data_IF_975935705190
#
_entry.id   IF_975935705190
#
_cell.length_a   1.000
_cell.length_b   1.000
_cell.length_c   1.000
_cell.angle_alpha   90.00
_cell.angle_beta   90.00
_cell.angle_gamma   90.00
#
_symmetry.space_group_name_H-M   'P 1'
#
loop_
_entity.id
_entity.type
_entity.pdbx_description
1 polymer ?
#
# COMPACT_ATOMS: atom_id res chain seq x y z
N UNK A 1 -4.89 -20.59 9.16
CA UNK A 1 -5.45 -21.56 10.37
C UNK A 1 -4.73 -21.89 11.58
N UNK A 2 -3.00 -22.29 10.85
CA UNK A 2 -1.86 -22.74 12.06
C UNK A 2 -2.23 -21.72 12.91
N UNK A 3 -2.37 -19.80 12.89
CA UNK A 3 -1.94 -18.72 13.80
C UNK A 3 -3.24 -19.32 15.37
N UNK A 4 -4.84 -19.67 14.34
CA UNK A 4 -5.84 -19.13 15.09
C UNK A 4 -5.33 -21.21 15.94
N UNK A 5 -5.18 -22.07 15.66
CA UNK A 5 -4.95 -23.37 16.31
C UNK A 5 -3.90 -23.06 17.26
N UNK A 6 -2.75 -21.82 16.92
CA UNK A 6 -2.10 -21.41 18.36
C UNK A 6 -2.68 -20.78 19.02
N UNK A 7 -3.29 -20.15 18.87
CA UNK A 7 -3.94 -18.95 19.70
C UNK A 7 -5.03 -19.75 20.58
N UNK A 8 -5.26 -20.79 20.38
CA UNK A 8 -6.72 -21.53 21.17
C UNK A 8 -5.56 -22.53 21.78
N UNK A 9 -4.09 -23.05 21.19
CA UNK A 9 -3.04 -23.47 22.64
C UNK A 9 -2.75 -22.90 23.69
N UNK A 10 -2.67 -21.59 23.12
CA UNK A 10 -1.99 -20.74 24.12
C UNK A 10 -2.81 -20.06 25.06
N UNK A 11 -4.08 -20.24 24.82
CA UNK A 11 -5.52 -19.57 25.58
C UNK A 11 -5.51 -20.38 26.97
N UNK A 12 -5.72 -22.06 26.42
CA UNK A 12 -5.28 -23.06 26.98
C UNK A 12 -4.89 -23.14 28.72
N UNK A 13 -3.49 -22.81 28.67
CA UNK A 13 -3.07 -22.48 30.29
C UNK A 13 -3.86 -21.68 31.20
N UNK A 14 -4.31 -20.21 29.75
CA UNK A 14 -4.69 -18.86 30.47
C UNK A 14 -6.28 -19.38 30.83
N UNK A 15 -6.80 -20.15 30.34
CA UNK A 15 -8.30 -20.49 30.86
C UNK A 15 -8.02 -21.43 31.86
N UNK A 16 -7.18 -22.08 32.24
CA UNK A 16 -7.02 -23.10 33.77
C UNK A 16 -6.98 -22.39 34.78
N UNK A 17 -6.65 -20.94 34.42
CA UNK A 17 -5.75 -20.08 36.50
C UNK A 17 -6.71 -19.18 36.14
N UNK A 18 -8.19 -19.17 35.42
CA UNK A 18 -9.55 -18.50 35.85
C UNK A 18 -10.21 -19.48 35.49
N UNK A 19 -11.02 -20.37 36.90
CA UNK A 19 -12.08 -20.70 36.52
C UNK A 19 -13.48 -20.30 36.77
N UNK A 20 -13.90 -19.51 35.96
CA UNK A 20 -14.98 -18.31 35.56
C UNK A 20 -15.64 -19.17 34.71
N UNK A 21 -17.03 -19.46 34.95
CA UNK A 21 -17.85 -20.16 33.67
C UNK A 21 -18.08 -18.90 32.64
N UNK A 22 -16.91 -18.94 31.93
CA UNK A 22 -17.09 -18.48 30.41
C UNK A 22 -18.36 -18.46 29.72
N UNK A 23 -19.06 -17.44 29.42
CA UNK A 23 -20.33 -18.00 29.01
C UNK A 23 -19.59 -18.12 27.42
N UNK A 24 -19.56 -18.84 26.86
CA UNK A 24 -18.56 -19.06 25.47
C UNK A 24 -19.63 -18.20 23.96
N UNK A 25 -20.72 -18.33 24.43
CA UNK A 25 -21.75 -17.80 23.42
C UNK A 25 -21.49 -15.96 23.84
N UNK A 26 -21.12 -15.81 25.24
CA UNK A 26 -20.88 -13.90 25.74
C UNK A 26 -19.20 -13.67 24.52
N UNK A 27 -18.61 -14.69 25.10
CA UNK A 27 -17.09 -14.84 24.06
C UNK A 27 -16.97 -14.34 22.63
N UNK A 28 -18.62 -15.33 22.04
CA UNK A 28 -18.51 -15.15 20.52
C UNK A 28 -19.15 -14.12 20.56
N UNK A 29 -19.62 -12.97 21.35
CA UNK A 29 -20.25 -11.55 20.99
C UNK A 29 -19.18 -10.60 20.54
N UNK A 30 -18.91 -10.67 19.33
CA UNK A 30 -17.65 -10.02 19.03
C UNK A 30 -17.65 -8.59 19.32
N UNK A 31 -18.52 -7.78 20.00
CA UNK A 31 -18.88 -6.58 20.54
C UNK A 31 -17.58 -5.65 20.83
N UNK A 32 -16.45 -6.69 21.16
CA UNK A 32 -15.36 -5.86 21.18
C UNK A 32 -14.53 -5.90 19.95
N UNK A 33 -14.59 -7.12 19.18
CA UNK A 33 -13.65 -7.17 17.94
C UNK A 33 -14.81 -6.69 16.96
N UNK A 34 -15.45 -6.02 16.80
CA UNK A 34 -16.16 -5.09 15.81
C UNK A 34 -15.76 -3.53 15.28
N UNK A 35 -15.14 -3.10 16.51
CA UNK A 35 -14.15 -2.42 14.96
C UNK A 35 -12.86 -3.13 14.70
N UNK A 36 -12.03 -3.66 15.47
CA UNK A 36 -10.94 -4.59 14.59
C UNK A 36 -11.62 -5.58 13.28
N UNK A 37 -12.44 -5.82 13.45
CA UNK A 37 -13.25 -6.88 12.09
C UNK A 37 -13.60 -5.28 10.83
N UNK A 38 -14.18 -3.99 11.24
CA UNK A 38 -14.12 -3.02 10.51
C UNK A 38 -12.79 -2.45 9.59
N UNK A 39 -12.26 -2.40 10.80
CA UNK A 39 -10.68 -1.57 9.94
C UNK A 39 -10.05 -2.95 8.86
N UNK A 40 -9.76 -4.16 9.35
CA UNK A 40 -9.08 -4.98 8.45
C UNK A 40 -10.18 -5.42 7.75
N UNK A 41 -11.26 -5.20 7.30
CA UNK A 41 -12.12 -5.17 6.32
C UNK A 41 -12.06 -4.36 5.28
N UNK A 42 -11.90 -2.73 6.08
CA UNK A 42 -11.67 -2.25 4.95
C UNK A 42 -9.69 -1.94 4.18
N UNK A 43 -9.25 -2.26 5.16
CA UNK A 43 -7.98 -3.10 4.27
C UNK A 43 -8.00 -3.86 3.53
N UNK A 44 -8.33 -4.76 3.70
CA UNK A 44 -8.58 -5.74 2.81
C UNK A 44 -9.37 -5.17 1.68
N UNK A 45 -10.56 -4.35 1.70
CA UNK A 45 -11.20 -3.75 0.44
C UNK A 45 -10.37 -2.96 -0.32
N UNK A 46 -9.24 -2.56 0.16
CA UNK A 46 -8.59 -1.34 -0.53
C UNK A 46 -6.92 -2.68 -0.77
N UNK A 47 -6.74 -3.69 -0.40
CA UNK A 47 -5.88 -4.49 -1.16
C UNK A 47 -6.53 -5.47 -2.41
N UNK A 48 -7.86 -5.98 -2.29
CA UNK A 48 -8.71 -6.32 -3.10
C UNK A 48 -8.63 -5.67 -4.58
N UNK A 49 -8.84 -4.48 -4.30
CA UNK A 49 -8.95 -3.44 -5.39
C UNK A 49 -7.41 -2.43 -5.84
N UNK A 50 -6.59 -3.25 -4.97
CA UNK A 50 -4.82 -2.99 -5.77
C UNK A 50 -4.52 -3.84 -6.39
N UNK A 51 -4.71 -5.29 -6.15
CA UNK A 51 -4.64 -6.61 -6.61
C UNK A 51 -5.59 -6.11 -8.46
N UNK A 52 -7.06 -6.48 -8.11
CA UNK A 52 -7.29 -5.81 -9.47
C UNK A 52 -7.19 -5.00 -10.90
N UNK A 53 -6.52 -4.10 -9.78
CA UNK A 53 -5.43 -3.02 -11.03
C UNK A 53 -4.45 -3.98 -11.65
N UNK A 54 -3.61 -4.76 -10.90
CA UNK A 54 -2.32 -5.26 -10.96
C UNK A 54 -3.03 -6.26 -12.36
N UNK A 55 -4.08 -6.97 -12.04
CA UNK A 55 -5.12 -7.99 -12.45
C UNK A 55 -5.18 -7.39 -13.87
N UNK A 56 -5.90 -6.32 -13.65
CA UNK A 56 -6.08 -5.85 -15.46
C UNK A 56 -5.29 -5.00 -16.26
N UNK A 57 -3.90 -4.96 -14.99
CA UNK A 57 -2.53 -4.86 -16.11
C UNK A 57 -1.93 -5.78 -16.41
N UNK A 58 -1.71 -6.91 -16.21
CA UNK A 58 -1.80 -8.17 -16.95
C UNK A 58 -2.76 -8.12 -17.93
N UNK A 59 -3.87 -8.32 -17.87
CA UNK A 59 -4.68 -8.54 -18.83
C UNK A 59 -5.07 -7.77 -19.98
N UNK A 60 -4.69 -6.21 -19.84
CA UNK A 60 -4.46 -5.84 -20.77
C UNK A 60 -2.62 -5.74 -21.38
N UNK A 61 -1.52 -6.22 -20.53
CA UNK A 61 -0.60 -6.67 -21.66
C UNK A 61 -0.63 -7.96 -21.92
N UNK A 62 -1.62 -8.58 -21.92
CA UNK A 62 -2.05 -10.41 -22.65
C UNK A 62 -2.42 -10.46 -23.96
N UNK A 63 -2.88 -9.05 -24.32
CA UNK A 63 -4.04 -8.76 -25.11
C UNK A 63 -2.75 -7.83 -26.47
N UNK A 64 -1.70 -7.42 -26.00
CA UNK A 64 -0.58 -6.60 -26.41
C UNK A 64 1.00 -7.72 -27.29
N UNK A 65 0.28 -9.21 -26.88
CA UNK A 65 1.42 -10.31 -27.04
C UNK A 65 2.33 -10.52 -25.87
N UNK A 66 2.72 -12.05 -26.14
CA UNK A 66 3.08 -12.85 -25.25
C UNK A 66 4.68 -12.31 -24.55
N UNK A 67 5.28 -11.64 -25.25
CA UNK A 67 6.85 -10.62 -24.83
C UNK A 67 6.63 -9.35 -24.43
N UNK A 68 5.29 -8.87 -24.37
CA UNK A 68 4.83 -7.89 -23.80
C UNK A 68 4.33 -8.28 -22.24
N UNK A 69 3.39 -8.72 -22.59
CA UNK A 69 2.99 -9.29 -20.36
C UNK A 69 3.94 -10.45 -20.07
N UNK A 70 5.05 -10.96 -20.48
CA UNK A 70 6.38 -11.15 -19.84
C UNK A 70 7.08 -10.54 -19.55
N UNK A 71 7.66 -9.35 -20.36
CA UNK A 71 8.22 -7.94 -19.80
C UNK A 71 7.67 -7.32 -18.98
N UNK A 72 6.07 -7.23 -19.00
CA UNK A 72 5.52 -6.56 -17.77
C UNK A 72 5.12 -7.10 -16.57
N UNK A 73 6.09 -8.32 -16.50
CA UNK A 73 5.67 -9.36 -15.28
C UNK A 73 7.14 -9.58 -14.55
N UNK A 74 8.14 -9.31 -15.57
CA UNK A 74 9.52 -8.78 -15.03
C UNK A 74 9.57 -7.37 -14.31
N UNK A 75 9.02 -6.68 -15.09
CA UNK A 75 8.94 -5.32 -14.47
C UNK A 75 8.12 -4.52 -12.90
N UNK A 76 6.89 -5.84 -12.96
CA UNK A 76 6.44 -5.91 -11.68
C UNK A 76 7.06 -6.65 -10.79
N UNK A 77 8.01 -7.12 -10.82
CA UNK A 77 8.79 -8.21 -10.24
C UNK A 77 9.44 -6.77 -9.60
N UNK A 78 10.03 -5.94 -10.41
CA UNK A 78 10.99 -4.71 -10.11
C UNK A 78 10.43 -3.69 -8.92
N UNK A 79 8.56 -3.33 -9.29
CA UNK A 79 8.09 -2.99 -8.25
C UNK A 79 7.77 -3.34 -7.08
N UNK A 80 7.39 -4.60 -7.44
CA UNK A 80 7.33 -5.81 -5.52
C UNK A 80 8.72 -5.30 -4.74
N UNK A 81 9.72 -5.83 -5.32
CA UNK A 81 11.19 -5.05 -4.53
C UNK A 81 10.96 -3.82 -3.77
N UNK A 82 10.97 -3.18 -4.84
CA UNK A 82 10.62 -1.46 -4.27
C UNK A 82 9.53 -1.47 -3.35
N UNK A 83 8.51 -1.86 -3.54
CA UNK A 83 7.43 -1.79 -2.53
C UNK A 83 7.73 -2.62 -1.20
N UNK A 84 8.10 -4.16 -1.00
CA UNK A 84 8.81 -4.49 -0.11
C UNK A 84 10.04 -3.37 0.50
N UNK A 85 10.52 -2.63 0.24
CA UNK A 85 11.50 -1.70 0.68
C UNK A 85 10.74 -0.41 1.01
N UNK A 86 9.70 0.18 0.35
CA UNK A 86 8.58 1.30 1.10
C UNK A 86 7.96 0.54 2.20
N UNK A 87 7.48 -0.56 2.21
CA UNK A 87 6.54 -0.85 3.30
C UNK A 87 7.27 -1.54 4.45
N UNK A 88 8.63 -1.13 4.42
CA UNK A 88 9.55 -1.14 5.39
C UNK A 88 9.80 -0.23 6.32
N UNK A 89 9.66 1.61 5.83
CA UNK A 89 9.43 2.51 6.22
C UNK A 89 8.32 2.96 6.38
N UNK A 90 7.13 2.56 5.98
CA UNK A 90 5.76 2.76 6.21
C UNK A 90 5.14 1.86 7.74
N UNK A 91 5.84 0.51 7.70
CA UNK A 91 5.79 0.24 8.86
C UNK A 91 6.57 1.07 10.26
N UNK A 92 7.53 2.25 10.28
CA UNK A 92 8.32 2.31 10.50
C UNK A 92 7.35 3.74 11.13
N UNK A 93 6.99 4.53 10.21
CA UNK A 93 5.86 5.46 10.06
C UNK A 93 4.75 5.13 11.06
N UNK A 94 4.34 3.77 10.81
CA UNK A 94 3.28 3.44 11.56
C UNK A 94 3.08 3.37 13.16
N UNK A 95 4.14 2.73 13.64
CA UNK A 95 4.80 2.17 14.52
C UNK A 95 4.42 4.18 15.85
N UNK A 96 6.04 4.95 15.04
CA UNK A 96 6.51 5.82 15.36
C UNK A 96 5.18 6.94 15.42
N UNK A 97 4.04 7.22 14.25
CA UNK A 97 3.37 8.06 13.74
C UNK A 97 2.11 7.55 15.18
N UNK A 98 1.83 6.40 15.06
CA UNK A 98 0.74 5.94 16.31
C UNK A 98 0.85 6.32 17.48
N UNK A 99 2.55 5.91 18.02
CA UNK A 99 3.08 6.62 19.05
C UNK A 99 2.89 7.73 19.32
N UNK A 100 3.50 9.11 18.62
CA UNK A 100 3.05 10.16 18.45
C UNK A 100 1.78 10.93 18.86
N UNK A 101 0.89 10.31 18.08
CA UNK A 101 -0.48 10.49 17.83
C UNK A 101 -0.96 9.88 19.33
N UNK A 102 -1.20 8.87 19.84
CA UNK A 102 -1.61 8.21 21.45
C UNK A 102 -1.13 8.67 22.75
N UNK A 103 -0.04 10.00 22.43
CA UNK A 103 0.79 10.62 23.17
C UNK A 103 -0.11 12.18 22.81
N UNK A 104 -1.17 12.44 22.04
CA UNK A 104 -1.50 14.11 21.82
C UNK A 104 -0.36 14.85 21.11
N UNK A 105 0.90 14.54 21.12
CA UNK A 105 2.08 15.22 20.83
C UNK A 105 1.98 15.59 19.30
N UNK A 106 1.88 17.23 18.86
CA UNK A 106 1.76 17.66 17.91
C UNK A 106 3.20 17.55 17.21
N UNK A 107 4.03 18.01 18.02
CA UNK A 107 5.71 18.32 17.62
C UNK A 107 6.01 17.14 17.35
N UNK A 108 5.64 15.76 18.00
CA UNK A 108 6.53 14.70 17.72
C UNK A 108 5.80 14.46 16.73
N UNK A 109 4.33 14.50 16.53
CA UNK A 109 3.77 13.95 14.95
C UNK A 109 4.37 14.71 13.55
N UNK A 110 5.06 15.92 14.17
CA UNK A 110 5.18 16.52 12.91
C UNK A 110 7.03 15.82 12.51
N UNK A 111 7.63 15.85 13.52
CA UNK A 111 9.05 15.38 13.32
C UNK A 111 8.92 14.20 12.68
N UNK A 112 7.81 13.29 12.88
CA UNK A 112 7.81 11.90 12.15
C UNK A 112 7.32 11.85 10.92
N UNK A 113 6.38 12.27 10.54
CA UNK A 113 6.21 13.42 9.07
C UNK A 113 7.18 13.71 8.12
N UNK A 114 8.03 14.46 8.65
CA UNK A 114 8.94 15.18 8.02
C UNK A 114 10.46 14.44 8.03
N UNK A 115 10.81 13.35 9.58
CA UNK A 115 11.84 12.43 8.62
C UNK A 115 11.70 11.36 8.05
N UNK A 116 10.07 10.69 7.97
CA UNK A 116 10.04 9.70 7.46
C UNK A 116 9.48 10.21 5.67
N UNK A 117 9.32 10.91 5.54
CA UNK A 117 9.17 11.86 4.22
C UNK A 117 11.15 11.78 3.72
N UNK A 118 11.52 12.52 4.44
CA UNK A 118 12.71 12.99 3.86
C UNK A 118 13.88 11.08 3.64
N UNK A 119 13.49 10.30 4.61
CA UNK A 119 14.39 8.66 4.17
C UNK A 119 13.32 7.84 3.19
N UNK A 120 12.39 8.42 3.46
CA UNK A 120 11.23 7.51 1.96
C UNK A 120 11.81 8.53 0.71
N UNK A 121 11.89 9.35 0.50
CA UNK A 121 12.77 10.42 -0.85
C UNK A 121 14.39 9.77 -0.71
N UNK A 122 14.56 9.71 0.13
CA UNK A 122 16.00 9.16 0.11
C UNK A 122 16.21 7.99 -0.47
N UNK A 123 15.58 6.60 -0.36
CA UNK A 123 15.22 5.55 -0.08
C UNK A 123 14.72 5.07 -2.35
N UNK A 124 13.75 6.18 -2.15
CA UNK A 124 13.18 6.70 -3.80
C UNK A 124 14.07 6.71 -4.52
N UNK A 125 14.98 7.76 -3.97
CA UNK A 125 16.24 8.25 -5.01
C UNK A 125 17.13 6.76 -5.08
N UNK A 126 17.39 6.12 -3.95
CA UNK A 126 18.62 5.25 -3.96
C UNK A 126 17.80 3.80 -4.82
N UNK A 127 16.76 3.61 -4.98
CA UNK A 127 15.90 2.15 -5.87
C UNK A 127 16.11 3.25 -7.45
N UNK A 128 15.90 4.41 -7.82
CA UNK A 128 15.96 5.07 -8.93
C UNK A 128 17.33 5.16 -9.89
N UNK A 129 18.09 5.46 -8.74
CA UNK A 129 19.59 5.05 -9.20
C UNK A 129 20.08 3.69 -9.57
N UNK A 130 19.69 2.56 -8.08
CA UNK A 130 20.01 1.29 -8.35
C UNK A 130 19.43 0.65 -9.90
N UNK A 131 17.62 0.80 -10.44
CA UNK A 131 17.44 0.91 -11.43
C UNK A 131 18.20 1.31 -12.76
N UNK A 132 18.46 2.69 -12.69
CA UNK A 132 19.27 3.32 -13.88
C UNK A 132 20.86 2.77 -14.17
N UNK A 133 21.43 2.11 -13.15
CA UNK A 133 22.78 1.32 -13.31
C UNK A 133 22.74 0.09 -13.13
N UNK A 134 22.02 -0.51 -12.55
CA UNK A 134 21.57 -2.01 -12.73
C UNK A 134 20.24 -2.58 -12.91
N UNK A 135 19.44 -1.92 -13.96
CA UNK A 135 18.17 -2.53 -14.15
C UNK A 135 18.68 -3.22 -15.35
N UNK A 136 18.80 -3.20 -16.18
CA UNK A 136 19.56 -4.17 -17.39
C UNK A 136 20.04 -5.69 -16.79
N UNK A 137 20.93 -5.38 -16.12
CA UNK A 137 22.05 -6.34 -15.73
C UNK A 137 20.82 -6.96 -14.89
N UNK A 138 19.57 -6.56 -13.82
CA UNK A 138 18.66 -7.50 -13.29
C UNK A 138 18.07 -7.98 -14.26
N UNK A 139 17.49 -7.19 -15.56
CA UNK A 139 16.65 -7.81 -15.95
C UNK A 139 17.46 -9.30 -16.91
N UNK A 140 18.30 -8.97 -17.13
CA UNK A 140 19.26 -10.35 -17.62
C UNK A 140 19.59 -11.68 -17.06
N UNK A 141 19.36 -11.07 -15.50
CA UNK A 141 19.64 -12.18 -14.63
C UNK A 141 18.36 -12.95 -14.45
N UNK A 142 16.99 -12.04 -14.72
CA UNK A 142 15.83 -12.73 -14.66
C UNK A 142 14.98 -13.30 -15.99
N UNK A 143 15.52 -12.74 -16.86
CA UNK A 143 15.25 -13.72 -18.56
C UNK A 143 16.30 -13.73 -19.10
N UNK A 144 16.59 -15.09 -19.80
CA UNK A 144 17.50 -15.39 -20.90
C UNK A 144 17.08 -14.86 -22.21
N UNK A 145 15.24 -15.38 -22.73
CA UNK A 145 14.86 -14.38 -23.84
C UNK A 145 14.73 -13.09 -24.41
N UNK A 146 15.41 -13.18 -25.36
CA UNK A 146 15.85 -11.77 -26.07
C UNK A 146 14.82 -10.84 -25.97
N UNK A 147 13.39 -11.51 -26.57
CA UNK A 147 12.71 -10.82 -26.27
C UNK A 147 12.08 -10.04 -25.87
N UNK A 148 11.52 -10.84 -24.57
CA UNK A 148 11.33 -10.09 -23.48
C UNK A 148 12.42 -9.10 -23.04
N UNK A 149 13.88 -9.32 -23.08
CA UNK A 149 14.60 -8.36 -22.64
C UNK A 149 14.76 -7.15 -23.14
N UNK A 150 14.50 -6.82 -24.63
CA UNK A 150 14.21 -5.68 -25.51
C UNK A 150 12.98 -5.09 -25.00
N UNK A 151 12.25 -5.18 -24.59
CA UNK A 151 11.07 -4.81 -24.29
C UNK A 151 10.84 -4.15 -22.85
N UNK A 152 11.81 -5.64 -22.13
CA UNK A 152 11.63 -5.00 -20.82
C UNK A 152 12.90 -3.47 -20.50
N UNK A 153 13.27 -3.14 -21.31
CA UNK A 153 14.57 -2.60 -21.43
C UNK A 153 14.24 -1.15 -22.21
N UNK A 154 13.13 -1.55 -22.41
CA UNK A 154 12.50 -0.38 -23.44
C UNK A 154 11.09 0.20 -22.28
N UNK A 155 11.03 -0.32 -21.57
CA UNK A 155 10.04 -0.07 -20.46
C UNK A 155 10.85 0.16 -19.03
N UNK A 156 11.73 -0.14 -18.83
CA UNK A 156 12.46 -0.06 -17.83
C UNK A 156 12.29 1.39 -17.09
N UNK A 157 12.45 2.63 -17.71
CA UNK A 157 12.46 3.87 -17.65
C UNK A 157 10.77 4.31 -16.36
N UNK A 158 9.88 3.72 -17.16
CA UNK A 158 8.53 3.45 -16.42
C UNK A 158 8.83 2.94 -14.90
N UNK A 159 9.59 1.63 -14.93
CA UNK A 159 9.76 0.98 -13.87
C UNK A 159 11.09 2.00 -13.16
N UNK A 160 11.68 2.72 -13.27
CA UNK A 160 13.08 3.34 -12.44
C UNK A 160 12.56 4.78 -11.66
N UNK A 161 11.50 5.51 -12.55
CA UNK A 161 11.01 6.13 -11.94
C UNK A 161 9.83 6.15 -11.05
N UNK A 162 9.30 5.01 -11.21
CA UNK A 162 8.06 4.43 -10.18
C UNK A 162 8.27 5.00 -9.24
N UNK A 163 9.12 4.42 -8.05
CA UNK A 163 9.30 4.68 -7.10
C UNK A 163 9.26 5.94 -5.87
N UNK A 164 10.10 7.18 -6.84
CA UNK A 164 9.52 8.13 -6.75
C UNK A 164 7.99 8.97 -6.69
N UNK A 165 6.93 8.09 -7.61
CA UNK A 165 5.53 8.10 -7.66
C UNK A 165 4.88 7.61 -6.46
N UNK A 166 5.53 5.94 -6.28
CA UNK A 166 4.89 5.87 -5.55
C UNK A 166 4.89 6.04 -3.88
N UNK A 167 6.65 6.48 -3.62
CA UNK A 167 6.62 6.64 -2.53
C UNK A 167 5.30 7.14 -1.58
N UNK A 168 4.79 8.34 -2.04
CA UNK A 168 3.93 9.18 -1.25
C UNK A 168 2.59 8.49 -0.56
N UNK A 169 1.74 7.17 -1.43
CA UNK A 169 1.64 6.56 -1.36
C UNK A 169 1.80 5.24 -0.23
N UNK A 170 2.77 5.40 0.17
CA UNK A 170 3.32 4.01 0.83
C UNK A 170 3.36 4.72 2.47
N UNK A 171 4.39 6.15 2.55
CA UNK A 171 4.50 6.94 3.54
C UNK A 171 3.28 6.99 4.14
N UNK A 172 2.15 7.91 2.89
CA UNK A 172 0.60 7.96 3.59
C UNK A 172 -0.03 6.75 4.59
N UNK A 173 0.22 5.83 3.65
CA UNK A 173 -0.74 4.85 4.43
C UNK A 173 0.02 4.28 5.62
N UNK A 174 1.22 4.16 5.85
CA UNK A 174 1.45 3.94 6.97
C UNK A 174 1.17 4.99 7.96
N UNK A 175 0.93 5.91 7.91
CA UNK A 175 0.67 7.24 8.84
C UNK A 175 -0.90 7.05 8.96
N UNK A 176 -1.08 6.34 8.16
CA UNK A 176 -3.16 6.27 8.37
C UNK A 176 -3.42 4.75 8.87
N UNK A 177 -2.97 4.06 8.54
CA UNK A 177 -2.94 2.43 9.56
C UNK A 177 -2.47 2.78 10.88
N UNK A 178 -0.88 3.61 11.08
CA UNK A 178 -0.83 4.42 12.68
C UNK A 178 -1.99 5.20 13.19
N UNK A 179 -2.92 5.70 12.43
CA UNK A 179 -4.06 6.46 13.26
C UNK A 179 -5.16 5.71 13.29
N UNK A 180 -5.25 4.42 12.83
CA UNK A 180 -6.51 3.59 13.00
C UNK A 180 -7.58 3.77 11.92
N UNK A 181 -7.19 4.57 10.67
CA UNK A 181 -7.90 5.67 10.02
C UNK A 181 -8.44 4.85 8.46
N UNK A 182 -8.37 3.66 8.87
CA UNK A 182 -8.54 2.63 7.21
C UNK A 182 -9.91 2.90 6.73
N UNK A 183 -10.67 3.47 6.98
CA UNK A 183 -11.68 4.15 6.17
C UNK A 183 -11.45 5.07 5.16
N UNK A 184 -10.20 6.01 5.21
CA UNK A 184 -10.00 7.49 4.45
C UNK A 184 -8.70 6.52 3.22
N UNK A 185 -8.32 5.94 3.74
CA UNK A 185 -7.44 4.32 2.39
C UNK A 185 -8.12 4.09 2.11
N UNK A 186 -9.51 3.16 1.99
CA UNK A 186 -10.22 2.45 1.13
C UNK A 186 -10.75 3.42 0.72
N UNK A 187 -11.32 4.46 0.95
CA UNK A 187 -12.16 5.63 0.00
C UNK A 187 -11.04 6.02 -1.17
N UNK A 188 -10.15 6.60 -0.55
CA UNK A 188 -8.80 7.14 -1.54
C UNK A 188 -8.59 6.11 -2.49
N UNK A 189 -8.32 5.04 -2.20
CA UNK A 189 -7.96 3.82 -3.44
C UNK A 189 -9.04 3.61 -4.19
N UNK A 190 -10.57 3.69 -3.79
CA UNK A 190 -11.64 3.17 -4.78
C UNK A 190 -11.63 4.06 -5.20
N UNK A 191 -11.53 5.52 -4.85
CA UNK A 191 -11.71 6.86 -5.61
C UNK A 191 -10.61 6.53 -7.07
N UNK A 192 -9.16 6.26 -6.61
CA UNK A 192 -8.14 5.80 -7.47
C UNK A 192 -8.70 5.29 -8.55
N UNK A 193 -9.03 4.32 -8.38
CA UNK A 193 -9.27 2.70 -9.00
C UNK A 193 -10.41 3.49 -10.05
N UNK A 194 -11.51 3.69 -9.57
CA UNK A 194 -13.02 4.17 -10.42
C UNK A 194 -12.71 5.14 -10.81
N UNK A 195 -12.19 6.47 -10.87
CA UNK A 195 -12.24 7.78 -11.30
C UNK A 195 -10.98 7.86 -11.84
N UNK A 196 -9.83 7.59 -11.71
CA UNK A 196 -8.39 7.49 -12.39
C UNK A 196 -7.98 6.36 -13.50
N UNK A 197 -7.99 5.16 -12.56
CA UNK A 197 -7.22 4.25 -13.35
C UNK A 197 -8.21 3.64 -14.19
N UNK A 198 -9.12 3.36 -13.89
CA UNK A 198 -10.49 2.74 -15.14
C UNK A 198 -10.37 3.58 -16.10
N UNK A 199 -10.91 4.79 -16.08
CA UNK A 199 -11.15 5.73 -17.27
C UNK A 199 -9.79 6.03 -18.19
N UNK A 200 -8.07 6.19 -16.97
CA UNK A 200 -7.24 5.81 -17.81
C UNK A 200 -6.87 5.02 -19.06
N UNK A 201 -7.09 3.67 -18.14
CA UNK A 201 -7.32 2.21 -18.99
C UNK A 201 -8.06 2.45 -20.17
N UNK A 202 -8.72 2.91 -19.77
CA UNK A 202 -9.96 2.91 -21.13
C UNK A 202 -9.40 4.10 -22.43
N UNK A 203 -9.08 5.21 -22.13
CA UNK A 203 -8.88 6.15 -22.88
C UNK A 203 -7.66 5.98 -23.52
N UNK A 204 -6.53 5.49 -22.48
CA UNK A 204 -4.87 5.41 -23.19
C UNK A 204 -5.11 3.65 -23.94
N UNK A 205 -6.05 3.03 -23.83
CA UNK A 205 -5.92 1.78 -24.45
C UNK A 205 -5.28 1.78 -26.08
N UNK A 206 -5.67 2.59 -26.65
CA UNK A 206 -4.83 2.77 -28.19
C UNK A 206 -3.04 2.78 -28.03
N UNK A 207 -2.78 3.84 -26.62
CA UNK A 207 -1.08 3.99 -26.85
C UNK A 207 -0.20 2.72 -26.62
N UNK A 208 -0.77 1.78 -26.69
CA UNK A 208 -0.08 -0.11 -26.37
C UNK A 208 0.52 -0.11 -24.90
N UNK A 209 1.85 0.01 -24.41
CA UNK A 209 2.30 -0.67 -23.52
C UNK A 209 2.49 0.89 -22.70
N UNK A 210 3.01 1.78 -23.61
CA UNK A 210 3.29 3.18 -22.80
C UNK A 210 1.85 3.67 -21.75
N UNK A 211 0.86 3.45 -22.51
CA UNK A 211 -0.06 3.89 -22.50
C UNK A 211 -0.91 2.96 -20.85
N UNK A 212 -0.31 1.69 -20.38
CA UNK A 212 -0.77 0.70 -19.78
C UNK A 212 -0.30 1.41 -18.30
N UNK A 213 1.60 2.00 -18.62
CA UNK A 213 2.18 2.19 -17.44
C UNK A 213 2.12 3.50 -17.45
N UNK A 214 1.30 4.57 -17.78
CA UNK A 214 1.11 5.97 -17.57
C UNK A 214 -0.81 5.85 -16.67
N UNK A 215 -1.20 4.91 -17.32
CA UNK A 215 -2.43 4.48 -16.64
C UNK A 215 -2.54 4.05 -15.39
N UNK A 216 -1.05 3.36 -14.96
CA UNK A 216 -0.19 2.87 -13.94
C UNK A 216 -0.16 4.24 -12.72
N UNK A 217 1.16 4.85 -13.70
CA UNK A 217 1.57 6.01 -13.07
C UNK A 217 0.63 7.08 -12.46
N UNK A 218 -0.67 7.50 -13.54
CA UNK A 218 -2.02 8.56 -12.67
C UNK A 218 -2.38 7.87 -11.69
N UNK A 219 -2.35 6.03 -11.30
CA UNK A 219 -3.26 5.72 -10.50
C UNK A 219 -2.33 5.51 -9.23
N UNK A 220 -0.91 5.85 -9.09
CA UNK A 220 -0.21 5.82 -8.09
C UNK A 220 -0.23 6.69 -7.85
N UNK A 221 0.06 8.02 -8.57
CA UNK A 221 -0.15 9.47 -8.05
C UNK A 221 -1.87 9.99 -7.43
N UNK A 222 -2.92 9.57 -7.93
CA UNK A 222 -3.49 9.74 -7.73
C UNK A 222 -4.04 9.32 -5.95
N UNK A 223 -3.87 7.50 -5.76
CA UNK A 223 -3.58 7.15 -4.77
C UNK A 223 -3.05 7.81 -3.95
N UNK A 224 -1.83 8.27 -4.23
CA UNK A 224 -0.96 9.32 -2.81
C UNK A 224 -1.46 11.07 -3.02
N UNK A 225 -2.21 11.44 -3.84
CA UNK A 225 -2.81 12.95 -3.96
C UNK A 225 -4.11 12.37 -3.24
N UNK A 226 -5.10 11.84 -3.02
CA UNK A 226 -5.68 11.55 -2.18
C UNK A 226 -6.50 11.48 -1.27
N UNK A 227 -4.83 10.26 -0.68
CA UNK A 227 -4.73 10.44 0.64
C UNK A 227 -4.24 11.41 1.24
N UNK A 228 -3.04 12.16 0.38
CA UNK A 228 -2.27 13.50 0.91
C UNK A 228 -3.30 14.71 0.96
N UNK A 229 -4.53 14.97 0.11
CA UNK A 229 -5.81 15.49 0.07
C UNK A 229 -5.84 15.29 1.51
N UNK A 230 -6.66 14.24 2.21
CA UNK A 230 -7.14 13.67 3.42
C UNK A 230 -6.23 14.04 4.47
N UNK A 231 -4.88 13.51 4.25
CA UNK A 231 -3.46 14.61 5.57
C UNK A 231 -4.32 15.39 5.57
N UNK A 232 -4.22 16.61 4.39
CA UNK A 232 -4.30 18.22 4.79
C UNK A 232 -5.63 18.74 5.41
N UNK A 233 -6.36 18.22 4.65
CA UNK A 233 -8.20 18.16 5.66
C UNK A 233 -7.90 17.80 6.74
N UNK A 234 -7.75 17.13 7.43
CA UNK A 234 -7.02 16.56 8.95
C UNK A 234 -6.80 17.28 9.44
N UNK A 235 -5.69 17.76 9.00
CA UNK A 235 -4.48 18.57 10.00
C UNK A 235 -5.26 19.76 10.01
N UNK A 236 -5.83 20.24 8.93
CA UNK A 236 -6.58 22.03 8.62
C UNK A 236 -7.21 22.01 10.11
N UNK A 237 -8.64 20.90 10.05
CA UNK A 237 -9.68 20.77 11.39
C UNK A 237 -8.77 19.97 12.91
N UNK A 238 -7.54 20.24 12.84
CA UNK A 238 -7.16 19.80 14.08
C UNK A 238 -7.57 18.18 14.56
N UNK A 239 -7.98 17.25 13.27
CA UNK A 239 -8.74 16.10 13.83
C UNK A 239 -7.83 14.99 14.03
N UNK A 240 -6.25 15.02 13.54
CA UNK A 240 -5.05 14.51 14.06
C UNK A 240 -5.30 13.74 15.49
N UNK A 241 -5.36 14.69 16.25
CA UNK A 241 -5.05 14.42 17.84
C UNK A 241 -6.66 14.20 18.55
N UNK A 242 -7.73 13.80 17.33
CA UNK A 242 -8.85 13.63 18.07
C UNK A 242 -9.44 11.73 17.11
N UNK A 243 -8.25 10.94 17.92
CA UNK A 243 -9.20 9.72 17.20
C UNK A 243 -10.42 9.29 17.12
N UNK A 244 -10.71 8.10 16.17
CA UNK A 244 -11.92 8.22 15.73
C UNK A 244 -12.67 6.91 17.02
N UNK A 245 -13.27 7.83 17.20
CA UNK A 245 -14.16 6.80 18.27
C UNK A 245 -14.29 7.49 20.32
N UNK A 246 -13.58 8.90 20.32
CA UNK A 246 -13.32 9.35 21.34
C UNK A 246 -14.41 10.23 21.77
N UNK A 247 -15.36 10.41 21.07
CA UNK A 247 -16.57 11.04 21.30
C UNK A 247 -18.06 10.85 21.12
N UNK A 248 -18.17 9.83 21.99
CA UNK A 248 -20.14 9.84 22.62
C UNK A 248 -19.95 9.00 23.94
N UNK A 249 -19.71 9.93 24.67
CA UNK A 249 -19.97 10.13 26.48
C UNK A 249 -21.68 10.62 26.52
#
# INVERSE_FOLDING_TARGET
YAGLALGLWLLNPVLQRYPGSMPWLDALRLRGAAPLIKVNRDILIRTLALELVFYLLVMQGSRMGDSVVAANAVLLNFLMLTSHGLDGLAHAVEALGGHALGQRNRQAFKRVVVVSTFWSLLVGAGFILGFNLAGEWIISVLTSVESIRQVASTYLPWMAWMPLVAVWSYLLDGLFIGATRARAMRNSMLLAVGLIYIPAAWLLRDSGNHGLWLGFYLFMLARGALLGGWFVWLWKQDRWMRLPGSGRS
#
